data_IF_872264511441
#
_entry.id   IF_872264511441
#
_cell.length_a   1.000
_cell.length_b   1.000
_cell.length_c   1.000
_cell.angle_alpha   90.00
_cell.angle_beta   90.00
_cell.angle_gamma   90.00
#
_symmetry.space_group_name_H-M   'P 1'
#
loop_
_entity.id
_entity.type
_entity.pdbx_description
1 polymer ?
#
# COMPACT_ATOMS: atom_id res chain seq x y z
N UNK A 1 9.26 -9.78 5.10
CA UNK A 1 8.56 -10.04 6.49
C UNK A 1 7.03 -9.24 6.24
N UNK A 2 6.00 -10.04 6.09
CA UNK A 2 4.34 -9.24 5.45
C UNK A 2 3.24 -8.91 6.48
N UNK A 3 3.06 -8.45 6.26
CA UNK A 3 1.85 -8.24 6.93
C UNK A 3 0.57 -7.56 6.31
N UNK A 4 -0.72 -8.38 6.26
CA UNK A 4 -1.79 -7.54 5.53
C UNK A 4 -3.39 -6.89 6.06
N UNK A 5 -3.29 -5.77 5.89
CA UNK A 5 -4.25 -4.68 6.70
C UNK A 5 -5.52 -5.08 5.92
N UNK A 6 -5.25 -5.62 4.54
CA UNK A 6 -6.53 -5.50 3.54
C UNK A 6 -8.05 -6.44 4.03
N UNK A 7 -8.07 -6.41 5.12
CA UNK A 7 -9.52 -6.59 5.20
C UNK A 7 -9.95 -5.86 6.86
N UNK A 8 -8.85 -4.90 7.23
CA UNK A 8 -9.37 -3.53 7.77
C UNK A 8 -10.40 -2.84 7.20
N UNK A 9 -11.62 -2.67 8.11
CA UNK A 9 -12.33 -1.90 6.87
C UNK A 9 -12.46 -0.39 7.63
N UNK A 10 -11.43 -0.18 7.09
CA UNK A 10 -10.78 1.58 7.25
C UNK A 10 -11.51 2.62 6.47
N UNK A 11 -11.71 1.95 5.19
CA UNK A 11 -12.60 2.78 4.16
C UNK A 11 -14.41 3.04 4.67
N UNK A 12 -14.60 2.29 5.58
CA UNK A 12 -16.36 2.50 6.29
C UNK A 12 -16.03 3.20 7.20
N UNK A 13 -15.11 4.08 7.80
CA UNK A 13 -15.17 4.69 9.33
C UNK A 13 -15.15 5.92 8.56
N UNK A 14 -16.54 6.94 8.76
CA UNK A 14 -17.01 8.37 8.28
C UNK A 14 -16.70 9.48 9.28
N UNK A 15 -16.52 8.90 10.53
CA UNK A 15 -16.56 9.14 11.88
C UNK A 15 -17.15 10.93 12.17
N UNK A 16 -18.21 10.44 11.31
CA UNK A 16 -19.61 11.94 11.13
C UNK A 16 -19.09 13.11 11.35
N UNK A 17 -17.91 12.84 10.08
CA UNK A 17 -17.50 14.69 9.91
C UNK A 17 -18.46 15.18 8.69
N UNK A 18 -18.71 14.50 8.34
CA UNK A 18 -20.04 15.27 6.80
C UNK A 18 -18.84 15.53 5.92
N UNK A 19 -17.58 14.71 6.00
CA UNK A 19 -16.62 14.72 4.46
C UNK A 19 -17.17 13.49 3.35
N UNK A 20 -17.95 12.47 3.78
CA UNK A 20 -17.64 11.10 3.61
C UNK A 20 -16.84 9.79 4.02
N UNK A 21 -16.39 9.39 2.96
CA UNK A 21 -15.88 8.10 3.50
C UNK A 21 -14.19 8.35 3.43
N UNK A 22 -13.00 7.89 3.97
CA UNK A 22 -11.48 8.12 3.69
C UNK A 22 -11.63 8.44 2.20
N UNK A 23 -11.35 9.32 1.05
CA UNK A 23 -10.42 9.36 0.16
C UNK A 23 -9.37 8.28 -0.49
N UNK A 24 -8.42 8.10 0.79
CA UNK A 24 -7.13 7.06 0.90
C UNK A 24 -7.24 6.50 2.17
N UNK A 25 -6.58 5.71 2.71
CA UNK A 25 -6.16 5.14 3.80
C UNK A 25 -4.48 4.77 3.47
N UNK A 26 -3.64 5.22 4.35
CA UNK A 26 -1.72 5.14 3.74
C UNK A 26 -1.54 4.77 5.17
N UNK A 27 -0.17 4.26 5.39
CA UNK A 27 0.84 4.20 6.32
C UNK A 27 1.75 5.40 5.94
N UNK A 28 2.13 6.15 7.28
CA UNK A 28 3.12 6.74 7.23
C UNK A 28 4.72 6.05 7.21
N UNK A 29 4.94 7.19 6.04
CA UNK A 29 7.13 6.51 6.21
C UNK A 29 7.70 6.49 7.65
N UNK A 30 8.58 5.71 7.95
CA UNK A 30 9.57 5.78 8.84
C UNK A 30 10.48 4.99 8.46
N UNK A 31 11.87 4.75 9.18
CA UNK A 31 12.82 4.45 8.87
C UNK A 31 12.72 2.77 8.33
N UNK A 32 13.55 2.69 7.28
CA UNK A 32 13.39 1.83 6.08
C UNK A 32 13.93 0.47 6.88
N UNK A 33 13.15 -0.51 6.96
CA UNK A 33 13.35 -1.98 7.57
C UNK A 33 13.26 -2.74 6.47
N UNK A 34 14.37 -3.10 5.86
CA UNK A 34 15.01 -4.47 4.80
C UNK A 34 13.62 -5.16 4.42
N UNK A 35 13.13 -5.60 3.24
CA UNK A 35 12.06 -6.94 3.22
C UNK A 35 10.96 -6.70 4.12
N UNK A 36 10.72 -5.65 4.85
CA UNK A 36 9.32 -5.27 5.61
C UNK A 36 8.11 -4.78 4.22
N UNK A 37 6.86 -5.14 3.93
CA UNK A 37 5.81 -5.52 3.27
C UNK A 37 4.41 -5.17 4.35
N UNK A 38 4.08 -4.11 3.77
CA UNK A 38 2.57 -3.88 4.35
C UNK A 38 1.48 -4.17 3.26
N UNK A 39 0.37 -4.81 3.22
CA UNK A 39 -0.84 -4.48 2.11
C UNK A 39 -1.65 -3.49 2.74
N UNK A 40 -2.17 -2.45 2.30
CA UNK A 40 -3.09 -1.26 3.00
C UNK A 40 -4.31 -2.19 2.80
N UNK A 41 -5.39 -1.57 3.94
CA UNK A 41 -6.87 -1.93 3.63
C UNK A 41 -7.16 -1.86 2.04
N UNK A 42 -7.69 -2.49 1.70
CA UNK A 42 -8.81 -2.49 0.74
C UNK A 42 -9.53 -1.63 0.14
N UNK A 43 -9.51 -0.74 -0.63
CA UNK A 43 -10.28 0.47 -0.98
C UNK A 43 -11.76 -0.12 -1.51
N UNK A 44 -13.09 0.72 -1.49
CA UNK A 44 -14.24 0.31 -2.14
C UNK A 44 -14.02 -0.50 -3.59
N UNK A 45 -13.20 0.21 -4.28
CA UNK A 45 -12.97 -0.05 -5.70
C UNK A 45 -12.40 -1.73 -5.89
N UNK A 46 -11.83 -2.02 -4.59
CA UNK A 46 -10.90 -3.18 -4.58
C UNK A 46 -9.01 -2.88 -4.87
N UNK A 47 -9.19 -1.60 -4.74
CA UNK A 47 -7.67 -1.35 -5.28
C UNK A 47 -7.11 -1.72 -3.77
N UNK A 48 -5.71 -2.13 -3.59
CA UNK A 48 -4.91 -2.88 -2.25
C UNK A 48 -3.53 -1.91 -2.74
N UNK A 49 -3.34 -0.96 -1.88
CA UNK A 49 -1.85 -0.42 -2.21
C UNK A 49 -1.09 -1.37 -1.04
N UNK A 50 0.28 -1.33 -2.17
CA UNK A 50 1.05 -2.24 -0.99
C UNK A 50 2.60 -1.21 -0.71
N UNK A 51 3.02 -1.46 0.38
CA UNK A 51 4.19 -0.80 1.01
C UNK A 51 5.15 -1.55 1.19
N UNK A 52 6.11 -1.15 0.24
CA UNK A 52 7.41 -2.07 -0.10
C UNK A 52 9.09 -1.70 0.42
N UNK A 53 9.36 -2.33 1.00
CA UNK A 53 10.87 -1.67 1.91
C UNK A 53 12.16 -2.38 1.69
N UNK A 54 12.93 -2.44 0.20
CA UNK A 54 13.93 -3.27 -0.11
C UNK A 54 15.10 -2.09 -0.21
N UNK A 55 16.24 -2.53 -0.12
CA UNK A 55 17.41 -1.69 -0.55
C UNK A 55 17.41 -1.54 -2.57
N UNK A 56 18.35 -0.32 -2.04
CA UNK A 56 17.71 0.61 -3.76
C UNK A 56 17.87 0.07 -4.70
N UNK A 57 18.96 -1.22 -5.16
CA UNK A 57 19.26 -2.17 -6.10
C UNK A 57 17.72 -3.03 -6.74
N UNK A 58 17.28 -3.69 -5.25
CA UNK A 58 16.18 -4.44 -5.33
C UNK A 58 15.22 -3.74 -6.01
N UNK A 59 14.87 -2.57 -5.02
CA UNK A 59 13.55 -1.64 -5.66
C UNK A 59 14.25 -1.16 -7.18
N UNK A 60 14.71 -0.89 -7.53
CA UNK A 60 15.12 0.02 -9.32
C UNK A 60 14.99 -1.67 -9.67
N UNK A 61 15.23 -2.66 -9.60
CA UNK A 61 15.33 -3.90 -10.43
C UNK A 61 13.74 -4.44 -10.52
N UNK A 62 12.54 -3.65 -9.21
CA UNK A 62 11.13 -4.52 -9.40
C UNK A 62 10.77 -3.28 -10.14
N UNK A 63 11.12 -2.57 -9.83
CA UNK A 63 10.44 -1.37 -10.82
C UNK A 63 10.46 -1.45 -12.08
N UNK A 64 11.61 -1.83 -12.71
CA UNK A 64 11.73 -2.27 -14.55
C UNK A 64 11.37 -3.67 -14.43
N UNK A 65 10.75 -4.41 -13.45
CA UNK A 65 10.19 -5.72 -14.28
C UNK A 65 9.15 -5.70 -14.57
N UNK A 66 8.71 -6.45 -16.35
CA UNK A 66 7.71 -6.53 -16.67
C UNK A 66 6.82 -7.31 -16.23
N UNK A 67 7.22 -8.53 -15.72
CA UNK A 67 6.28 -9.22 -14.85
C UNK A 67 5.52 -8.87 -13.76
N UNK A 68 6.52 -8.15 -13.13
CA UNK A 68 5.69 -7.10 -11.96
C UNK A 68 4.91 -5.81 -12.30
N UNK A 69 5.28 -5.36 -12.90
CA UNK A 69 4.54 -4.21 -13.79
C UNK A 69 3.20 -4.60 -14.35
N UNK A 70 3.24 -5.53 -15.04
CA UNK A 70 1.84 -6.42 -15.66
C UNK A 70 0.87 -6.50 -14.58
N UNK A 71 0.89 -6.34 -13.33
CA UNK A 71 -0.15 -6.63 -12.08
C UNK A 71 -0.11 -5.15 -10.94
N UNK A 72 1.23 -4.40 -11.22
CA UNK A 72 1.10 -3.24 -10.03
C UNK A 72 1.81 -1.80 -11.12
N UNK A 73 1.10 -0.35 -10.46
CA UNK A 73 1.60 0.59 -10.84
C UNK A 73 2.73 1.43 -9.66
N UNK A 74 3.57 1.56 -9.56
CA UNK A 74 4.69 2.23 -9.04
C UNK A 74 4.21 3.43 -8.58
N UNK A 75 4.15 3.81 -7.56
CA UNK A 75 3.34 5.46 -6.41
C UNK A 75 4.15 5.96 -5.95
N UNK A 76 5.10 5.52 -5.74
CA UNK A 76 6.46 6.64 -4.77
C UNK A 76 6.94 5.76 -3.98
#
# INVERSE_FOLDING_TARGET
>A
MLSSWAKLDCYELDFNLGLGKPESVRRPQYEPVESLIYLMPRALDGEIAVGICLRDEDMERLKADEEFAKYGRYIG
#
